data_IF_500301244740
#
_entry.id   IF_500301244740
#
_cell.length_a   1.000
_cell.length_b   1.000
_cell.length_c   1.000
_cell.angle_alpha   90.00
_cell.angle_beta   90.00
_cell.angle_gamma   90.00
#
_symmetry.space_group_name_H-M   'P 1'
#
loop_
_entity.id
_entity.type
_entity.pdbx_description
1 polymer ?
#
# COMPACT_ATOMS: atom_id res chain seq x y z
N UNK A 1 16.86 -9.27 -16.07
CA UNK A 1 16.63 -9.53 -15.00
C UNK A 1 15.40 -8.32 -14.61
N UNK A 2 14.66 -8.70 -14.07
CA UNK A 2 13.61 -7.48 -13.31
C UNK A 2 14.07 -6.69 -11.67
N UNK A 3 14.58 -5.74 -12.05
CA UNK A 3 15.31 -5.29 -11.10
C UNK A 3 14.06 -4.24 -10.02
N UNK A 4 12.88 -4.35 -10.84
CA UNK A 4 11.84 -3.47 -9.94
C UNK A 4 10.36 -4.53 -10.16
N UNK A 5 9.92 -4.61 -8.66
CA UNK A 5 8.49 -5.37 -8.90
C UNK A 5 7.60 -4.70 -8.64
N UNK A 6 6.76 -4.63 -9.81
CA UNK A 6 5.70 -4.15 -10.26
C UNK A 6 4.65 -3.82 -9.50
N UNK A 7 4.23 -5.04 -8.40
CA UNK A 7 3.05 -5.40 -7.55
C UNK A 7 3.96 -6.14 -6.41
N UNK A 8 3.48 -5.82 -5.46
CA UNK A 8 4.15 -4.85 -4.09
C UNK A 8 2.90 -5.87 -3.20
N UNK A 9 3.52 -6.64 -2.14
CA UNK A 9 2.66 -7.04 -1.25
C UNK A 9 2.35 -5.65 0.32
N UNK A 10 1.67 -6.28 0.49
CA UNK A 10 0.96 -4.84 1.78
C UNK A 10 2.60 -5.01 2.67
N UNK A 11 3.25 -6.32 2.87
CA UNK A 11 4.82 -6.48 3.79
C UNK A 11 5.57 -5.79 3.26
N UNK A 12 5.69 -5.40 1.40
CA UNK A 12 6.75 -4.76 0.83
C UNK A 12 6.31 -3.04 1.48
N UNK A 13 4.86 -3.05 1.27
CA UNK A 13 4.58 -1.71 1.21
C UNK A 13 4.76 -0.93 2.36
N UNK A 14 4.36 -2.06 3.59
CA UNK A 14 4.85 -1.23 5.07
C UNK A 14 6.39 -0.92 5.07
N UNK A 15 6.92 -1.79 4.41
CA UNK A 15 8.44 -1.62 4.74
C UNK A 15 8.89 -0.20 3.86
N UNK A 16 8.39 0.31 2.71
CA UNK A 16 8.47 1.22 2.01
C UNK A 16 8.23 2.55 2.73
N UNK A 17 6.74 2.22 3.50
CA UNK A 17 6.78 3.45 3.92
C UNK A 17 7.21 3.51 5.71
N UNK A 18 7.57 2.62 5.89
CA UNK A 18 8.18 2.02 7.46
C UNK A 18 6.92 2.42 8.00
N UNK A 19 5.86 1.68 7.96
CA UNK A 19 4.67 1.40 8.81
C UNK A 19 4.80 0.49 9.17
N UNK A 20 3.40 -0.45 9.78
CA UNK A 20 3.12 -1.50 10.39
C UNK A 20 2.46 -2.23 9.35
N UNK A 21 2.46 -3.87 9.07
CA UNK A 21 1.39 -4.42 8.01
C UNK A 21 0.09 -3.82 8.55
N UNK A 22 0.24 -3.87 10.15
CA UNK A 22 -1.37 -3.70 10.55
C UNK A 22 -2.43 -2.40 10.29
N UNK A 23 -1.00 -1.56 9.84
CA UNK A 23 -1.39 -0.23 9.61
C UNK A 23 -1.99 0.08 8.34
N UNK A 24 -1.19 -0.35 7.20
CA UNK A 24 -1.25 -0.67 6.01
C UNK A 24 -2.73 -1.85 5.62
N UNK A 25 -2.60 -2.49 6.46
CA UNK A 25 -3.85 -3.75 5.50
C UNK A 25 -5.72 -2.41 6.29
N UNK A 26 -5.30 -1.60 7.45
CA UNK A 26 -6.29 -1.02 7.75
C UNK A 26 -6.63 -0.12 7.08
N UNK A 27 -5.78 0.90 5.44
CA UNK A 27 -5.47 1.76 4.96
C UNK A 27 -6.06 1.15 3.92
N UNK A 28 -5.86 0.04 3.64
CA UNK A 28 -5.93 -0.84 2.35
C UNK A 28 -7.82 -1.03 2.60
N UNK A 29 -8.01 -1.24 3.67
CA UNK A 29 -9.57 -1.47 3.85
C UNK A 29 -10.42 -0.50 4.37
N UNK A 30 -9.76 0.92 4.28
CA UNK A 30 -9.68 2.35 4.41
C UNK A 30 -11.26 2.66 5.60
N UNK A 31 -9.74 2.01 6.55
CA UNK A 31 -10.35 2.35 8.06
C UNK A 31 -9.54 3.20 8.71
N UNK A 32 -8.49 4.01 8.26
CA UNK A 32 -8.11 4.94 8.52
C UNK A 32 -8.74 6.61 8.24
N UNK A 33 -9.28 6.74 8.86
CA UNK A 33 -9.76 8.42 8.79
C UNK A 33 -8.98 9.70 8.41
N UNK A 34 -9.23 10.17 7.54
CA UNK A 34 -8.66 11.33 7.16
C UNK A 34 -7.26 10.86 5.38
N UNK A 35 -7.51 9.45 5.00
CA UNK A 35 -6.72 8.80 4.27
C UNK A 35 -7.26 8.18 3.14
N UNK A 36 -7.44 8.75 2.27
CA UNK A 36 -7.85 7.58 1.27
C UNK A 36 -7.41 6.26 0.88
N UNK A 37 -8.85 5.65 0.96
CA UNK A 37 -8.18 4.13 0.70
C UNK A 37 -6.95 3.41 -0.93
N UNK A 38 -6.33 2.82 -0.21
CA UNK A 38 -5.19 2.75 -1.22
C UNK A 38 -5.93 1.77 -1.73
N UNK A 39 -5.71 2.04 -3.38
CA UNK A 39 -5.79 0.66 -4.53
C UNK A 39 -5.06 -0.17 -4.67
N UNK A 40 -5.31 -1.43 -4.64
CA UNK A 40 -5.03 -2.89 -4.12
C UNK A 40 -5.69 -3.73 -5.42
N UNK A 41 -5.09 -4.81 -5.54
CA UNK A 41 -5.80 -6.05 -5.98
C UNK A 41 -5.72 -7.31 -5.46
N UNK A 42 -6.72 -8.00 -5.37
CA UNK A 42 -7.14 -9.07 -4.56
C UNK A 42 -7.21 -10.35 -5.16
N UNK A 43 -5.50 -10.80 -5.04
CA UNK A 43 -5.97 -12.46 -5.75
C UNK A 43 -5.59 -13.62 -4.28
N UNK A 44 -6.94 -14.20 -4.83
CA UNK A 44 -6.91 -14.98 -3.49
C UNK A 44 -6.99 -14.43 -2.16
N UNK A 45 -5.73 -14.86 -1.32
CA UNK A 45 -5.74 -14.35 -0.01
C UNK A 45 -4.99 -13.24 0.21
N UNK A 46 -4.14 -12.75 -1.26
CA UNK A 46 -3.51 -11.49 -1.14
C UNK A 46 -3.84 -10.35 -1.28
N UNK A 47 -3.30 -9.43 -0.89
CA UNK A 47 -3.57 -8.32 -1.34
C UNK A 47 -2.68 -7.72 -2.03
N UNK A 48 -2.43 -6.92 -3.38
CA UNK A 48 -1.37 -6.38 -3.90
C UNK A 48 -1.37 -5.20 -4.37
N UNK A 49 -0.60 -4.39 -4.55
CA UNK A 49 -0.22 -2.87 -4.70
C UNK A 49 0.69 -2.40 -6.07
N UNK A 50 -0.26 -2.00 -6.90
CA UNK A 50 1.01 -1.57 -7.76
C UNK A 50 2.13 -0.62 -7.52
N UNK A 51 3.03 -0.31 -8.02
CA UNK A 51 4.12 0.42 -7.75
C UNK A 51 3.82 2.06 -8.03
N UNK A 52 3.30 2.08 -9.32
CA UNK A 52 2.76 3.34 -9.54
C UNK A 52 1.25 3.96 -8.56
N UNK A 53 0.59 2.84 -8.19
CA UNK A 53 -0.66 3.17 -7.67
C UNK A 53 0.07 4.09 -6.29
N UNK A 54 0.71 3.06 -5.61
CA UNK A 54 1.44 3.33 -4.08
C UNK A 54 2.09 4.68 -4.49
N UNK A 55 2.53 5.23 -4.85
CA UNK A 55 3.50 6.59 -5.49
C UNK A 55 2.55 7.70 -5.70
N UNK A 56 1.70 7.46 -6.69
CA UNK A 56 0.23 8.65 -6.64
C UNK A 56 -0.26 8.56 -5.19
N UNK A 57 -0.33 7.59 -4.78
CA UNK A 57 -1.64 7.84 -3.56
C UNK A 57 -0.55 8.03 -2.48
N UNK A 58 0.73 8.21 -2.42
CA UNK A 58 1.48 9.15 -1.31
C UNK A 58 1.60 10.18 -1.87
N UNK A 59 1.80 10.82 -3.27
CA UNK A 59 1.45 12.24 -3.35
C UNK A 59 0.45 13.05 -2.95
N UNK A 60 -0.86 12.27 -2.97
CA UNK A 60 -2.18 12.29 -2.58
C UNK A 60 -2.65 12.58 -0.78
N UNK A 61 -1.68 12.18 -0.32
CA UNK A 61 -1.67 11.52 1.24
C UNK A 61 -0.74 11.64 1.22
N UNK A 62 -0.51 12.94 2.74
CA UNK A 62 0.64 12.36 3.70
C UNK A 62 0.20 11.26 4.69
N UNK A 63 1.30 10.75 4.76
CA UNK A 63 1.32 9.28 5.58
C UNK A 63 2.37 9.53 6.59
N UNK A 64 1.96 9.62 7.44
CA UNK A 64 2.76 9.48 8.89
C UNK A 64 2.50 8.30 9.86
N UNK A 65 2.84 7.58 9.89
CA UNK A 65 2.83 6.16 11.16
C UNK A 65 3.38 6.23 12.44
#
# INVERSE_FOLDING_TARGET
MEPQKRLLTLKEVASELRCSKAHISNVVNGRVRGVARLTHIAVGRRKLVRREWLDRWMEENKVEC
#
